data_IF_921587320069
#
_entry.id   IF_921587320069
#
_cell.length_a   1.000
_cell.length_b   1.000
_cell.length_c   1.000
_cell.angle_alpha   90.00
_cell.angle_beta   90.00
_cell.angle_gamma   90.00
#
_symmetry.space_group_name_H-M   'P 1'
#
loop_
_entity.id
_entity.type
_entity.pdbx_description
1 polymer ?
#
# COMPACT_ATOMS: atom_id res chain seq x y z
N UNK A 1 -15.10 -9.21 11.66
CA UNK A 1 -13.77 -8.80 11.28
C UNK A 1 -13.45 -7.58 9.81
N UNK A 2 -12.95 -6.56 10.39
CA UNK A 2 -12.95 -5.20 9.85
C UNK A 2 -12.07 -5.31 8.54
N UNK A 3 -12.52 -5.16 6.81
CA UNK A 3 -11.51 -4.76 6.01
C UNK A 3 -11.89 -3.36 5.42
N UNK A 4 -10.41 -3.20 4.73
CA UNK A 4 -10.38 -1.84 4.06
C UNK A 4 -9.92 -2.38 2.80
N UNK A 5 -10.17 -1.93 1.24
CA UNK A 5 -9.60 -2.33 0.02
C UNK A 5 -9.04 -0.91 -1.25
N UNK A 6 -7.66 -1.14 -1.45
CA UNK A 6 -7.40 0.45 -2.22
C UNK A 6 -6.98 -0.32 -3.77
N UNK A 7 -6.82 0.45 -4.63
CA UNK A 7 -6.14 -0.02 -5.71
C UNK A 7 -4.61 0.22 -5.56
N UNK A 8 -3.82 -0.03 -6.21
CA UNK A 8 -2.31 -0.18 -6.71
C UNK A 8 -2.54 0.55 -7.95
N UNK A 9 -1.54 1.95 -8.06
CA UNK A 9 -1.18 2.20 -9.24
C UNK A 9 -0.51 1.62 -9.94
N UNK A 10 -0.35 0.75 -11.20
CA UNK A 10 0.53 1.00 -12.60
C UNK A 10 1.28 2.42 -12.61
N UNK A 11 2.78 2.44 -12.55
CA UNK A 11 3.24 3.27 -13.67
C UNK A 11 3.07 3.74 -15.05
N UNK A 12 2.54 5.10 -15.57
CA UNK A 12 2.69 6.22 -16.68
C UNK A 12 2.03 5.44 -17.63
N UNK A 13 0.74 5.66 -18.31
CA UNK A 13 0.67 6.25 -19.57
C UNK A 13 -0.35 7.39 -19.43
N UNK A 14 0.15 9.08 -19.74
CA UNK A 14 -0.58 9.85 -19.73
C UNK A 14 -1.47 9.76 -21.07
N UNK A 15 -3.33 10.54 -20.72
CA UNK A 15 -3.94 10.56 -21.67
C UNK A 15 -4.04 11.65 -20.64
N UNK A 16 -4.26 12.91 -21.25
CA UNK A 16 -5.01 13.95 -21.08
C UNK A 16 -6.34 13.68 -22.21
N UNK A 17 -7.68 13.80 -21.34
CA UNK A 17 -8.84 13.93 -21.39
C UNK A 17 -9.45 14.65 -20.45
N UNK A 18 -10.32 15.65 -21.02
CA UNK A 18 -10.58 17.22 -20.47
C UNK A 18 -11.46 16.63 -19.68
N UNK A 19 -11.30 17.85 -18.21
CA UNK A 19 -12.62 17.74 -17.16
C UNK A 19 -14.24 17.59 -17.23
N UNK A 20 -14.13 16.91 -16.56
CA UNK A 20 -16.29 16.38 -16.56
C UNK A 20 -16.64 16.74 -15.10
N UNK A 21 -17.13 17.44 -15.15
CA UNK A 21 -18.20 18.12 -13.96
C UNK A 21 -18.24 17.39 -12.73
N UNK A 22 -18.11 17.78 -11.54
CA UNK A 22 -18.24 17.88 -10.09
C UNK A 22 -19.48 17.42 -10.33
N UNK A 23 -20.28 16.16 -10.20
CA UNK A 23 -21.66 15.73 -9.51
C UNK A 23 -21.08 15.04 -8.50
N UNK A 24 -22.10 15.85 -7.30
CA UNK A 24 -22.23 15.29 -5.76
C UNK A 24 -22.39 13.98 -5.98
N UNK A 25 -22.53 13.07 -5.84
CA UNK A 25 -22.84 11.17 -6.19
C UNK A 25 -22.56 10.95 -4.98
N UNK A 26 -23.77 11.30 -4.13
CA UNK A 26 -24.16 10.26 -2.63
C UNK A 26 -24.00 8.58 -3.67
N UNK A 27 -23.16 8.39 -4.52
CA UNK A 27 -23.34 6.55 -4.61
C UNK A 27 -23.58 5.66 -3.05
N UNK A 28 -24.46 5.10 -3.16
CA UNK A 28 -24.18 3.86 -1.84
C UNK A 28 -22.58 3.41 -2.20
N UNK A 29 -22.00 3.37 -0.91
CA UNK A 29 -20.34 2.49 -1.14
C UNK A 29 -20.75 1.34 -1.52
N UNK A 30 -19.87 0.84 -2.47
CA UNK A 30 -19.92 -0.19 -2.98
C UNK A 30 -19.47 -1.49 -1.78
N UNK A 31 -20.09 -2.44 -1.58
CA UNK A 31 -19.43 -3.44 -1.18
C UNK A 31 -18.18 -4.13 -2.01
N UNK A 32 -17.30 -4.64 -0.61
CA UNK A 32 -16.31 -5.33 -1.27
C UNK A 32 -16.21 -6.13 -2.20
N UNK A 33 -17.59 -7.26 -2.20
CA UNK A 33 -17.87 -8.57 -3.08
C UNK A 33 -18.11 -7.22 -4.37
N UNK A 34 -18.71 -6.43 -4.48
CA UNK A 34 -19.39 -6.18 -6.22
C UNK A 34 -18.32 -5.13 -6.30
N UNK A 35 -17.22 -4.52 -5.71
CA UNK A 35 -15.66 -4.37 -5.97
C UNK A 35 -15.23 -5.21 -6.67
N UNK A 36 -14.88 -6.55 -6.12
CA UNK A 36 -14.14 -7.83 -6.40
C UNK A 36 -15.31 -8.95 -7.38
N UNK A 37 -15.96 -8.70 -7.51
CA UNK A 37 -16.33 -10.03 -8.25
C UNK A 37 -16.11 -10.58 -9.83
N UNK A 38 -15.58 -9.20 -10.47
CA UNK A 38 -14.39 -9.69 -11.55
C UNK A 38 -13.00 -10.57 -11.37
N UNK A 39 -12.61 -10.02 -10.09
CA UNK A 39 -11.23 -10.36 -9.60
C UNK A 39 -11.01 -11.64 -9.57
N UNK A 40 -9.87 -11.86 -9.75
CA UNK A 40 -9.06 -13.56 -8.90
C UNK A 40 -8.90 -13.19 -7.79
N UNK A 41 -9.03 -13.87 -6.39
CA UNK A 41 -8.63 -13.71 -5.19
C UNK A 41 -7.34 -14.23 -5.20
N UNK A 42 -6.53 -13.60 -4.41
CA UNK A 42 -5.52 -14.42 -3.99
C UNK A 42 -5.14 -13.73 -2.16
N UNK A 43 -5.15 -15.33 -1.79
CA UNK A 43 -5.26 -15.38 -0.45
C UNK A 43 -3.96 -15.21 0.22
N UNK A 44 -3.09 -14.42 1.41
CA UNK A 44 -2.10 -13.80 1.95
C UNK A 44 -2.30 -13.68 2.75
N UNK A 45 -1.28 -12.90 3.41
CA UNK A 45 -0.97 -11.98 4.50
C UNK A 45 -1.88 -10.63 4.37
N UNK A 46 -1.81 -9.92 2.88
CA UNK A 46 -2.81 -9.24 2.48
C UNK A 46 -3.61 -9.81 1.51
N UNK A 47 -4.69 -10.21 1.59
CA UNK A 47 -5.35 -10.22 0.63
C UNK A 47 -5.49 -9.54 -0.16
N UNK A 48 -5.59 -10.42 -2.00
CA UNK A 48 -5.21 -8.93 -3.37
C UNK A 48 -6.31 -9.34 -3.91
N UNK A 49 -7.19 -8.76 -4.95
CA UNK A 49 -7.68 -9.47 -5.72
C UNK A 49 -7.13 -8.79 -7.01
N UNK A 50 -6.84 -9.10 -7.99
CA UNK A 50 -6.52 -9.12 -9.40
C UNK A 50 -7.99 -8.97 -10.26
N UNK A 51 -8.33 -7.65 -10.68
CA UNK A 51 -9.46 -7.87 -11.74
C UNK A 51 -8.91 -8.50 -13.11
N UNK A 52 -9.63 -9.66 -13.63
CA UNK A 52 -9.25 -10.56 -14.30
C UNK A 52 -9.45 -9.54 -16.54
N UNK A 53 -9.80 -8.09 -16.42
CA UNK A 53 -10.69 -7.38 -17.32
C UNK A 53 -9.87 -6.35 -17.73
N UNK A 54 -9.32 -5.91 -16.31
CA UNK A 54 -8.55 -4.42 -16.74
C UNK A 54 -7.53 -4.44 -16.16
N UNK A 55 -6.87 -5.82 -15.29
CA UNK A 55 -5.47 -6.17 -14.26
C UNK A 55 -5.55 -4.79 -13.20
N UNK A 56 -6.70 -4.15 -12.97
CA UNK A 56 -6.34 -3.66 -11.92
C UNK A 56 -6.40 -4.45 -10.31
N UNK A 57 -5.06 -3.89 -9.47
CA UNK A 57 -5.01 -4.73 -8.17
C UNK A 57 -5.68 -3.82 -7.57
N UNK A 58 -6.47 -4.44 -6.44
CA UNK A 58 -7.27 -4.11 -5.35
C UNK A 58 -6.76 -5.23 -3.90
N UNK A 59 -6.25 -4.71 -2.99
CA UNK A 59 -5.84 -5.19 -1.48
C UNK A 59 -6.30 -4.88 -0.47
N UNK A 60 -6.71 -6.06 0.04
CA UNK A 60 -7.95 -5.15 1.66
C UNK A 60 -6.56 -5.40 2.65
N UNK A 61 -6.88 -4.87 3.45
CA UNK A 61 -6.39 -4.75 5.00
C UNK A 61 -7.37 -4.45 6.35
N UNK A 62 -6.85 -5.58 7.20
CA UNK A 62 -7.39 -5.26 8.28
C UNK A 62 -7.49 -3.91 9.27
N UNK A 63 -7.89 -3.59 9.92
CA UNK A 63 -8.03 -2.89 11.12
C UNK A 63 -6.48 -3.41 11.98
N UNK A 64 -6.28 -4.27 12.24
CA UNK A 64 -5.16 -4.59 13.40
C UNK A 64 -3.82 -4.55 12.05
N UNK A 65 -3.73 -4.28 10.84
CA UNK A 65 -2.68 -4.03 10.25
C UNK A 65 -1.98 -2.19 10.03
N UNK A 66 -3.27 -1.61 10.49
CA UNK A 66 -2.84 -0.01 9.96
C UNK A 66 -2.13 0.68 10.74
N UNK A 67 -1.83 0.35 11.73
CA UNK A 67 -0.28 0.79 12.99
C UNK A 67 0.88 -0.14 13.13
N UNK A 68 0.58 -1.24 12.30
CA UNK A 68 2.17 -1.97 12.13
C UNK A 68 2.57 -2.08 11.63
N UNK A 69 4.37 -2.03 11.84
CA UNK A 69 5.06 -1.97 11.45
C UNK A 69 5.52 -3.34 10.17
N UNK A 70 6.33 -3.59 8.78
CA UNK A 70 6.65 -4.59 7.95
C UNK A 70 7.74 -4.38 7.28
N UNK A 71 8.22 -5.52 7.44
CA UNK A 71 9.49 -5.91 7.03
C UNK A 71 8.99 -6.14 5.14
N UNK A 72 9.58 -5.15 4.50
CA UNK A 72 9.48 -5.90 3.26
C UNK A 72 10.31 -6.46 2.36
N UNK A 73 10.70 -7.89 2.09
CA UNK A 73 12.07 -7.87 0.93
C UNK A 73 11.52 -8.90 -0.10
N UNK A 74 12.17 -8.82 -1.39
CA UNK A 74 12.38 -9.03 -2.17
C UNK A 74 13.15 -10.80 -2.53
N UNK A 75 13.05 -11.51 -3.40
CA UNK A 75 13.90 -12.58 -3.50
C UNK A 75 13.89 -12.72 -5.29
N UNK A 76 14.73 -13.14 -6.02
CA UNK A 76 14.59 -13.86 -6.73
C UNK A 76 14.20 -15.55 -7.39
N UNK A 77 13.15 -15.66 -7.81
CA UNK A 77 12.40 -17.10 -7.83
C UNK A 77 13.37 -18.24 -8.83
N UNK A 78 13.76 -17.00 -9.94
CA UNK A 78 14.39 -18.17 -11.04
C UNK A 78 15.19 -16.46 -11.11
N UNK A 79 16.64 -16.46 -11.92
CA UNK A 79 16.67 -15.51 -13.07
C UNK A 79 18.27 -15.88 -13.50
N UNK A 80 18.46 -15.38 -14.63
CA UNK A 80 19.56 -15.05 -15.88
C UNK A 80 21.36 -15.09 -14.87
N UNK A 81 21.69 -16.03 -14.62
CA UNK A 81 23.08 -16.12 -13.97
C UNK A 81 24.07 -14.83 -15.00
N UNK A 82 24.35 -15.10 -15.92
CA UNK A 82 25.01 -13.62 -16.91
C UNK A 82 24.43 -12.30 -16.34
N UNK A 83 23.44 -12.26 -16.53
CA UNK A 83 22.66 -10.90 -15.99
C UNK A 83 22.59 -10.55 -13.96
N UNK A 84 23.72 -11.25 -13.56
CA UNK A 84 23.62 -11.21 -11.85
C UNK A 84 22.87 -11.64 -11.60
N UNK A 85 22.04 -12.33 -11.71
CA UNK A 85 20.25 -12.94 -11.00
C UNK A 85 20.40 -14.24 -10.87
N UNK A 86 20.49 -14.83 -10.13
CA UNK A 86 20.29 -16.09 -9.28
C UNK A 86 18.88 -16.68 -8.52
N UNK A 87 18.45 -17.92 -8.80
CA UNK A 87 17.50 -18.19 -7.84
C UNK A 87 17.86 -18.08 -6.60
N UNK A 88 17.11 -17.62 -5.56
CA UNK A 88 17.16 -17.56 -4.29
C UNK A 88 18.23 -16.22 -3.53
N UNK A 89 18.23 -14.95 -4.38
CA UNK A 89 18.84 -13.93 -4.44
C UNK A 89 18.09 -13.10 -4.03
N UNK A 90 18.37 -12.98 -2.64
CA UNK A 90 17.73 -11.81 -1.84
C UNK A 90 17.81 -10.59 -2.92
N UNK A 91 17.07 -9.83 -2.42
CA UNK A 91 17.10 -7.81 -3.11
C UNK A 91 17.39 -7.49 -1.67
N UNK A 92 16.87 -6.32 -2.25
CA UNK A 92 16.34 -5.11 -1.23
C UNK A 92 15.66 -5.36 -0.07
N UNK A 93 15.53 -5.04 0.85
CA UNK A 93 14.40 -4.67 2.38
C UNK A 93 14.04 -3.64 2.80
N UNK A 94 13.23 -3.33 2.98
CA UNK A 94 12.33 -2.03 3.57
C UNK A 94 11.38 -2.19 4.78
N UNK A 95 11.31 -1.03 5.72
CA UNK A 95 10.60 -1.12 6.71
C UNK A 95 9.53 -0.48 5.63
N UNK A 96 8.40 -0.83 6.34
CA UNK A 96 6.78 0.06 5.56
C UNK A 96 5.75 0.16 7.19
N UNK A 97 4.79 1.10 6.94
CA UNK A 97 3.74 1.07 7.79
C UNK A 97 2.85 1.32 7.18
N UNK A 98 1.62 0.79 7.34
CA UNK A 98 0.55 1.45 6.19
C UNK A 98 -0.25 2.00 6.92
N UNK A 99 -0.49 3.22 6.98
CA UNK A 99 -1.50 4.43 7.83
C UNK A 99 -2.48 4.63 7.13
N UNK A 100 -3.98 5.14 8.13
CA UNK A 100 -4.62 5.82 7.59
C UNK A 100 -4.59 7.12 7.99
N UNK A 101 -4.95 8.06 6.66
CA UNK A 101 -5.29 9.31 6.49
C UNK A 101 -6.22 10.02 5.98
N UNK A 102 -7.42 10.19 6.43
CA UNK A 102 -8.45 10.43 6.53
C UNK A 102 -9.50 9.56 5.96
N UNK A 103 -9.66 9.28 3.90
CA UNK A 103 -9.96 8.78 3.20
C UNK A 103 -9.19 7.85 2.44
N UNK A 104 -7.74 7.55 2.63
CA UNK A 104 -7.09 7.69 2.39
C UNK A 104 -5.82 6.59 2.82
N UNK A 105 -5.71 5.37 2.55
CA UNK A 105 -4.67 4.35 2.82
C UNK A 105 -3.06 4.71 2.19
N UNK A 106 -2.12 4.76 3.46
CA UNK A 106 -0.69 5.76 2.82
C UNK A 106 0.21 4.54 3.76
N UNK A 107 1.05 3.86 2.22
CA UNK A 107 2.22 2.89 2.48
C UNK A 107 3.58 3.98 2.44
N UNK A 108 3.61 3.94 4.13
CA UNK A 108 5.31 4.72 4.57
C UNK A 108 6.34 3.90 4.72
N UNK A 109 7.72 4.56 3.97
CA UNK A 109 8.75 4.15 4.58
C UNK A 109 9.87 5.13 5.47
N UNK A 110 9.14 4.96 6.90
CA UNK A 110 9.66 5.75 8.06
C UNK A 110 11.88 5.97 7.75
N UNK A 111 12.04 6.50 8.46
CA UNK A 111 13.22 7.38 7.90
C UNK A 111 14.34 6.45 9.09
N UNK A 112 14.92 5.65 8.64
CA UNK A 112 15.53 4.56 9.51
C UNK A 112 17.10 5.09 9.83
N UNK A 113 17.71 6.32 8.77
CA UNK A 113 18.89 7.07 8.97
C UNK A 113 18.88 7.71 10.35
N UNK A 114 18.49 7.89 11.17
CA UNK A 114 18.09 8.39 12.33
C UNK A 114 18.35 7.79 13.64
N UNK A 115 18.58 7.61 14.70
CA UNK A 115 18.48 7.33 15.89
C UNK A 115 18.48 8.38 16.83
N UNK A 116 17.91 8.26 17.89
CA UNK A 116 18.08 9.07 19.30
C UNK A 116 17.87 8.07 20.37
N UNK A 117 18.98 8.31 21.14
CA UNK A 117 19.18 7.75 22.74
C UNK A 117 18.08 7.82 23.53
N UNK A 118 16.89 7.48 23.79
CA UNK A 118 15.59 8.04 24.31
C UNK A 118 16.33 8.55 25.68
N UNK A 119 17.80 8.02 26.28
CA UNK A 119 18.08 8.38 27.45
C UNK A 119 18.60 9.92 27.60
N UNK A 120 18.83 10.48 26.41
CA UNK A 120 19.60 11.96 26.58
C UNK A 120 18.09 12.84 25.89
N UNK A 121 17.74 13.79 26.83
CA UNK A 121 17.15 15.31 26.04
C UNK A 121 16.75 15.51 25.17
N UNK A 122 17.57 15.00 24.03
CA UNK A 122 17.81 15.20 22.46
C UNK A 122 16.67 14.77 21.89
N UNK A 123 16.24 12.98 22.54
CA UNK A 123 15.18 12.52 22.18
C UNK A 123 13.77 13.14 22.47
N UNK A 124 13.47 14.01 22.84
CA UNK A 124 12.38 14.94 22.57
C UNK A 124 12.17 15.45 21.30
N UNK A 125 13.14 16.09 20.62
CA UNK A 125 13.32 16.39 19.48
C UNK A 125 13.06 15.58 18.04
N UNK A 126 12.93 14.14 18.21
CA UNK A 126 13.38 12.80 17.64
C UNK A 126 12.58 13.14 16.41
N UNK A 127 11.66 13.46 16.12
CA UNK A 127 10.20 14.24 15.24
C UNK A 127 10.84 14.97 14.66
N UNK A 128 11.34 16.05 14.79
CA UNK A 128 12.19 17.65 14.52
C UNK A 128 12.28 17.51 12.78
N UNK A 129 12.27 17.78 11.79
CA UNK A 129 12.65 18.30 10.76
C UNK A 129 13.26 16.27 10.26
N UNK A 130 12.62 15.58 10.45
CA UNK A 130 12.72 14.51 9.27
C UNK A 130 11.32 14.02 8.81
N UNK A 131 11.52 13.69 7.54
CA UNK A 131 10.78 13.04 7.03
C UNK A 131 10.63 11.73 6.23
N UNK A 132 9.22 11.27 6.70
CA UNK A 132 9.22 9.92 5.68
C UNK A 132 9.12 9.91 5.01
N UNK A 133 9.02 8.29 4.06
CA UNK A 133 9.14 8.25 2.70
C UNK A 133 8.03 7.97 2.45
N UNK A 134 6.67 9.11 1.63
CA UNK A 134 5.15 8.48 1.59
C UNK A 134 5.72 7.88 0.04
N UNK A 135 5.44 6.59 -0.27
CA UNK A 135 5.19 5.40 -1.43
C UNK A 135 4.61 5.30 -2.17
N UNK A 136 3.00 5.20 -1.50
CA UNK A 136 2.03 5.47 -2.11
C UNK A 136 0.57 6.17 -0.96
N UNK A 137 -0.41 6.99 -1.88
CA UNK A 137 -1.42 7.05 -1.25
C UNK A 137 -2.39 6.77 -2.13
N UNK A 138 -3.54 5.77 -1.41
CA UNK A 138 -4.59 5.67 -2.26
C UNK A 138 -6.10 5.48 -1.66
N UNK A 139 -6.78 5.21 -2.13
CA UNK A 139 -8.34 6.12 -1.92
C UNK A 139 -8.75 4.94 -1.41
N UNK A 140 -9.73 4.71 0.02
CA UNK A 140 -10.37 4.06 0.58
C UNK A 140 -11.58 3.98 -0.64
N UNK A 141 -12.07 2.71 -1.06
CA UNK A 141 -12.72 1.77 -2.10
C UNK A 141 -14.26 1.71 -1.10
N UNK A 142 -13.80 0.89 0.26
CA UNK A 142 -14.88 0.53 0.23
C UNK A 142 -14.52 -0.30 2.24
N UNK A 143 -15.24 -0.26 2.83
CA UNK A 143 -14.80 -0.65 4.37
C UNK A 143 -15.91 -1.11 4.95
N UNK A 144 -15.76 -2.82 5.47
CA UNK A 144 -16.64 -3.22 5.98
C UNK A 144 -16.94 -2.85 7.87
N UNK A 145 -17.80 -2.08 7.69
CA UNK A 145 -18.49 -2.37 9.02
C UNK A 145 -19.12 -3.07 9.10
N UNK A 146 -18.80 -4.37 9.90
CA UNK A 146 -19.43 -4.93 10.70
C UNK A 146 -18.56 -5.40 12.36
#
# INVERSE_FOLDING_TARGET
MIRYIFASLAFLVFYTSLAQKEGKNDKAEKTIEELTASSKKIEGFFTIYQDTLTAEVKMTIKEEQLQSEFIYFSQIADGVLEAGSFRGSYRESTLFQIKKYFDKIEIIAPNTNFYFDPSNPLSKSKEANISEALVSSSKILAHDKE
#
